data_IF_762886346803
#
_entry.id   IF_762886346803
#
_cell.length_a   1.000
_cell.length_b   1.000
_cell.length_c   1.000
_cell.angle_alpha   90.00
_cell.angle_beta   90.00
_cell.angle_gamma   90.00
#
_symmetry.space_group_name_H-M   'P 1'
#
loop_
_entity.id
_entity.type
_entity.pdbx_description
1 polymer ?
#
# COMPACT_ATOMS: atom_id res chain seq x y z
N UNK A 1 -15.27 -4.47 -3.05
CA UNK A 1 -15.88 -5.45 -2.98
C UNK A 1 -16.28 -6.10 -4.18
N UNK A 2 -15.90 -5.90 -5.04
CA UNK A 2 -15.82 -6.99 -6.52
C UNK A 2 -14.57 -8.20 -6.59
N UNK A 3 -13.02 -7.23 -6.16
CA UNK A 3 -11.89 -8.24 -6.02
C UNK A 3 -12.14 -9.24 -4.77
N UNK A 4 -12.55 -8.40 -3.47
CA UNK A 4 -12.95 -9.98 -2.80
C UNK A 4 -13.96 -10.97 -3.15
N UNK A 5 -15.10 -10.67 -3.65
CA UNK A 5 -15.80 -11.61 -3.98
C UNK A 5 -14.81 -12.51 -5.02
N UNK A 6 -14.60 -12.23 -6.07
CA UNK A 6 -13.64 -13.35 -6.86
C UNK A 6 -12.84 -13.87 -6.40
N UNK A 7 -12.06 -13.67 -5.31
CA UNK A 7 -10.93 -14.08 -4.21
C UNK A 7 -11.83 -15.15 -3.55
N UNK A 8 -13.33 -14.68 -3.15
CA UNK A 8 -13.48 -15.89 -2.24
C UNK A 8 -14.01 -17.40 -3.36
N UNK A 9 -14.98 -16.65 -4.67
CA UNK A 9 -15.09 -17.73 -5.38
C UNK A 9 -14.22 -18.75 -5.80
N UNK A 10 -12.64 -17.66 -5.95
CA UNK A 10 -12.14 -18.74 -5.93
C UNK A 10 -11.06 -19.77 -5.17
N UNK A 11 -11.52 -19.27 -3.83
CA UNK A 11 -11.40 -20.32 -2.52
C UNK A 11 -12.13 -21.30 -2.79
N UNK A 12 -13.82 -21.27 -3.30
CA UNK A 12 -14.21 -22.52 -3.69
C UNK A 12 -14.03 -22.75 -4.82
N UNK A 13 -12.55 -22.79 -5.42
CA UNK A 13 -12.42 -23.33 -6.69
C UNK A 13 -13.02 -23.31 -7.87
N UNK A 14 -13.53 -22.14 -8.24
CA UNK A 14 -14.30 -21.35 -9.49
C UNK A 14 -13.14 -20.55 -10.02
N UNK A 15 -13.26 -21.24 -11.35
CA UNK A 15 -12.37 -20.14 -12.55
C UNK A 15 -13.16 -18.43 -12.24
N UNK A 16 -12.03 -18.29 -12.81
CA UNK A 16 -12.35 -16.55 -13.11
C UNK A 16 -12.66 -15.91 -14.03
N UNK A 17 -12.38 -16.96 -15.06
CA UNK A 17 -13.44 -16.68 -16.36
C UNK A 17 -14.59 -17.10 -15.90
N UNK A 18 -15.54 -18.26 -15.56
CA UNK A 18 -16.76 -18.09 -15.23
C UNK A 18 -17.27 -17.39 -14.11
N UNK A 19 -16.51 -17.28 -13.48
CA UNK A 19 -17.25 -15.92 -12.28
C UNK A 19 -17.23 -14.59 -13.04
N UNK A 20 -15.95 -14.50 -13.53
CA UNK A 20 -16.55 -12.77 -14.75
C UNK A 20 -17.70 -13.04 -15.22
N UNK A 21 -17.73 -14.60 -16.18
CA UNK A 21 -18.87 -14.71 -17.11
C UNK A 21 -20.23 -14.33 -16.54
N UNK A 22 -20.85 -14.90 -15.27
CA UNK A 22 -21.67 -14.40 -14.04
C UNK A 22 -21.75 -12.85 -14.24
N UNK A 23 -20.58 -12.43 -13.27
CA UNK A 23 -20.95 -11.15 -13.24
C UNK A 23 -21.42 -10.06 -14.11
N UNK A 24 -20.86 -10.93 -15.41
CA UNK A 24 -21.42 -9.58 -16.78
C UNK A 24 -22.93 -9.64 -16.48
N UNK A 25 -23.22 -11.14 -16.82
CA UNK A 25 -24.40 -11.44 -16.86
C UNK A 25 -25.51 -11.14 -15.88
N UNK A 26 -24.76 -10.14 -14.74
CA UNK A 26 -25.40 -9.84 -13.71
C UNK A 26 -25.36 -7.99 -13.37
N UNK A 27 -25.04 -7.52 -15.07
CA UNK A 27 -24.62 -6.24 -15.76
C UNK A 27 -23.31 -5.48 -14.75
N UNK A 28 -22.15 -5.93 -14.56
CA UNK A 28 -21.11 -6.01 -14.16
C UNK A 28 -20.20 -6.38 -14.93
N UNK A 29 -19.67 -5.34 -15.80
CA UNK A 29 -18.24 -5.67 -17.02
C UNK A 29 -17.10 -5.67 -16.31
N UNK A 30 -16.76 -7.16 -15.77
CA UNK A 30 -15.36 -7.27 -15.46
C UNK A 30 -14.76 -8.22 -16.00
N UNK A 31 -13.79 -8.37 -17.14
CA UNK A 31 -13.05 -9.08 -17.32
C UNK A 31 -11.91 -9.57 -16.83
N UNK A 32 -10.98 -10.70 -17.00
CA UNK A 32 -10.29 -11.27 -16.41
C UNK A 32 -8.88 -10.52 -16.58
N UNK A 33 -9.18 -9.75 -17.62
CA UNK A 33 -7.77 -9.01 -17.54
C UNK A 33 -7.30 -8.01 -16.63
N UNK A 34 -8.87 -7.42 -16.40
CA UNK A 34 -8.94 -6.48 -15.68
C UNK A 34 -8.78 -6.87 -14.26
N UNK A 35 -9.42 -7.88 -14.11
CA UNK A 35 -9.14 -8.82 -12.39
C UNK A 35 -7.74 -8.66 -12.39
N UNK A 36 -7.03 -9.26 -13.20
CA UNK A 36 -5.31 -9.58 -13.18
C UNK A 36 -4.68 -8.22 -12.54
N UNK A 37 -4.79 -7.23 -13.72
CA UNK A 37 -4.79 -5.61 -13.44
C UNK A 37 -4.47 -5.70 -12.18
N UNK A 38 -5.99 -5.45 -11.34
CA UNK A 38 -6.06 -5.17 -9.79
C UNK A 38 -5.35 -6.13 -8.92
N UNK A 39 -5.50 -7.32 -9.25
CA UNK A 39 -4.65 -8.14 -8.25
C UNK A 39 -3.53 -7.93 -8.21
N UNK A 40 -2.45 -7.69 -9.82
CA UNK A 40 -1.23 -7.12 -9.51
C UNK A 40 -1.20 -5.70 -8.85
N UNK A 41 -2.37 -4.86 -9.11
CA UNK A 41 -2.18 -3.23 -8.21
C UNK A 41 -2.64 -3.54 -7.01
N UNK A 42 -3.08 -4.87 -5.61
CA UNK A 42 -2.88 -4.79 -4.73
C UNK A 42 -1.42 -4.44 -4.04
N UNK A 43 -1.52 -3.95 -3.22
CA UNK A 43 -0.06 -3.65 -2.78
C UNK A 43 0.67 -5.10 -1.58
N UNK A 44 2.02 -4.82 -2.24
CA UNK A 44 2.40 -6.19 -1.88
C UNK A 44 2.55 -5.88 -0.49
N UNK A 45 2.85 -7.37 0.31
CA UNK A 45 3.20 -7.39 1.65
C UNK A 45 4.59 -6.49 2.07
N UNK A 46 5.16 -5.77 1.18
CA UNK A 46 6.37 -4.54 1.31
C UNK A 46 5.82 -3.91 1.08
N UNK A 47 4.70 -3.27 0.57
CA UNK A 47 3.93 -1.68 0.34
C UNK A 47 2.97 -2.29 1.64
N UNK A 48 2.32 -2.82 2.45
CA UNK A 48 1.96 -2.80 3.44
C UNK A 48 2.83 -2.51 4.51
N UNK A 49 4.35 -3.19 4.97
CA UNK A 49 5.18 -2.96 5.52
C UNK A 49 5.63 -1.66 5.44
N UNK A 50 5.83 -1.21 4.39
CA UNK A 50 6.29 0.54 4.06
C UNK A 50 5.12 1.10 4.35
N UNK A 51 3.79 1.01 4.36
CA UNK A 51 2.79 1.52 4.79
C UNK A 51 3.23 2.25 6.16
N UNK A 52 2.90 1.35 7.47
CA UNK A 52 3.26 1.15 8.55
C UNK A 52 4.17 2.11 8.84
N UNK A 53 5.30 2.08 8.38
CA UNK A 53 6.58 2.94 8.42
C UNK A 53 6.54 4.44 7.86
N UNK A 54 5.74 4.58 6.83
CA UNK A 54 5.30 5.92 6.47
C UNK A 54 4.23 6.44 7.22
N UNK A 55 3.55 5.76 8.08
CA UNK A 55 2.55 6.28 8.75
C UNK A 55 3.90 6.98 9.89
N UNK A 56 4.05 6.15 10.64
CA UNK A 56 4.89 6.61 11.73
C UNK A 56 5.46 7.65 10.91
N UNK A 57 6.69 7.79 10.14
CA UNK A 57 7.03 8.76 10.03
C UNK A 57 6.10 10.21 10.25
N UNK A 58 4.99 10.26 9.53
CA UNK A 58 3.74 11.15 9.27
C UNK A 58 3.44 11.46 10.79
N UNK A 59 3.12 10.11 11.62
CA UNK A 59 2.32 10.65 13.04
C UNK A 59 3.84 11.73 13.88
N UNK A 60 4.70 11.26 13.48
CA UNK A 60 6.45 11.85 14.34
C UNK A 60 6.51 13.09 13.12
N UNK A 61 6.22 13.74 12.20
CA UNK A 61 6.04 15.28 11.54
C UNK A 61 4.96 15.88 11.96
N UNK A 62 4.35 15.46 12.28
CA UNK A 62 2.43 15.95 12.41
C UNK A 62 1.64 15.87 13.44
N UNK A 63 1.44 16.82 14.54
CA UNK A 63 0.99 15.93 15.79
C UNK A 63 -0.96 16.15 14.80
N UNK A 64 -1.59 15.77 16.16
CA UNK A 64 -3.33 15.48 15.98
C UNK A 64 -3.64 16.44 15.60
N UNK A 65 -3.74 17.62 15.71
CA UNK A 65 -3.94 18.88 15.08
C UNK A 65 -3.47 19.41 13.61
N UNK A 66 -2.66 18.88 13.31
CA UNK A 66 -1.89 18.73 11.60
C UNK A 66 -0.82 19.92 11.93
N UNK A 67 -0.05 20.08 12.76
CA UNK A 67 0.99 21.20 13.09
C UNK A 67 2.10 20.30 13.01
N UNK A 68 3.39 21.12 12.52
CA UNK A 68 4.96 20.47 12.22
C UNK A 68 5.26 20.18 13.68
N UNK A 69 5.46 18.81 13.98
CA UNK A 69 6.43 18.68 15.54
C UNK A 69 7.88 19.41 15.47
N UNK A 70 8.78 19.35 16.39
CA UNK A 70 9.98 19.70 16.37
C UNK A 70 10.49 18.41 15.53
N UNK A 71 10.17 17.20 15.34
CA UNK A 71 10.58 16.40 14.90
C UNK A 71 10.56 16.29 13.39
N UNK A 72 9.85 17.30 12.83
CA UNK A 72 9.55 17.56 11.60
C UNK A 72 10.73 17.48 10.65
N UNK A 73 11.62 18.73 11.75
CA UNK A 73 13.38 19.24 10.76
C UNK A 73 14.39 17.60 11.15
N UNK A 74 13.86 16.55 11.46
CA UNK A 74 14.36 15.13 11.86
C UNK A 74 14.67 15.10 10.10
N UNK A 75 16.49 15.06 9.46
CA UNK A 75 16.80 14.12 8.79
C UNK A 75 16.65 12.21 8.85
N UNK A 76 17.00 12.02 8.08
CA UNK A 76 17.08 10.00 7.89
C UNK A 76 17.93 9.63 9.21
N UNK A 77 19.31 10.47 9.73
CA UNK A 77 19.58 9.82 11.18
C UNK A 77 18.57 9.84 12.09
N UNK A 78 18.09 10.77 12.45
CA UNK A 78 17.80 11.02 13.79
C UNK A 78 16.02 10.14 13.60
N UNK A 79 15.54 10.03 12.15
CA UNK A 79 14.54 9.40 12.03
C UNK A 79 14.65 8.07 12.28
N UNK A 80 15.60 7.18 11.91
CA UNK A 80 15.63 6.22 11.72
C UNK A 80 16.05 5.51 13.12
N UNK A 81 16.53 6.74 13.96
CA UNK A 81 16.56 5.94 15.74
C UNK A 81 15.68 6.11 16.19
N UNK A 82 14.87 7.21 16.54
CA UNK A 82 13.58 7.23 16.47
C UNK A 82 12.67 6.25 16.17
N UNK A 83 12.34 5.75 15.09
CA UNK A 83 11.85 4.55 14.99
C UNK A 83 11.74 3.61 15.34
N UNK A 84 13.56 3.44 15.57
CA UNK A 84 13.77 2.01 16.28
C UNK A 84 13.33 2.36 18.19
N UNK A 85 13.50 3.35 18.50
CA UNK A 85 13.64 3.95 19.39
C UNK A 85 11.69 2.97 20.41
N UNK A 86 11.28 3.51 18.98
CA UNK A 86 9.24 3.30 18.93
C UNK A 86 8.80 1.61 18.86
N UNK A 87 10.29 1.02 18.48
CA UNK A 87 10.24 -0.63 18.93
C UNK A 87 10.18 -1.21 16.71
N UNK A 88 10.00 -0.33 15.99
CA UNK A 88 10.17 -0.37 14.79
C UNK A 88 11.86 -1.15 13.77
N UNK A 89 11.42 -2.27 13.40
CA UNK A 89 12.82 -2.77 13.04
C UNK A 89 12.88 -2.49 11.45
N UNK A 90 13.47 -0.89 11.51
CA UNK A 90 13.69 -0.48 10.44
C UNK A 90 15.08 -0.39 9.80
N UNK A 91 15.30 -0.15 8.73
CA UNK A 91 16.80 0.18 7.95
C UNK A 91 17.24 1.16 7.92
N UNK A 92 18.11 1.81 7.65
CA UNK A 92 18.50 3.05 6.97
C UNK A 92 18.03 3.44 5.74
N UNK A 93 18.79 2.56 4.73
CA UNK A 93 17.99 2.41 3.06
C UNK A 93 16.64 2.43 3.24
N UNK A 94 15.61 1.85 3.88
CA UNK A 94 14.38 1.59 3.86
C UNK A 94 13.69 2.98 4.35
N UNK A 95 14.31 3.62 5.57
CA UNK A 95 13.79 4.92 5.73
C UNK A 95 14.13 6.21 4.95
N UNK A 96 15.42 5.91 4.27
CA UNK A 96 15.64 7.13 3.27
C UNK A 96 15.21 6.81 2.12
N UNK A 97 14.40 5.68 1.54
CA UNK A 97 13.70 5.56 0.18
C UNK A 97 12.26 5.90 0.58
N UNK A 98 12.12 5.65 1.77
CA UNK A 98 10.26 6.22 2.14
C UNK A 98 9.93 7.55 2.35
N UNK A 99 11.77 8.76 3.45
CA UNK A 99 11.36 9.85 3.13
C UNK A 99 11.98 10.77 2.01
N UNK A 100 12.47 10.27 1.00
CA UNK A 100 12.60 10.58 -0.05
C UNK A 100 11.66 10.34 -1.02
N UNK A 101 10.41 9.46 -0.78
CA UNK A 101 9.20 9.12 -1.53
C UNK A 101 8.43 10.67 -2.02
N UNK A 102 8.30 10.88 -2.94
CA UNK A 102 7.69 12.35 -3.39
C UNK A 102 6.06 11.86 -2.39
N UNK A 103 5.62 12.85 -1.81
CA UNK A 103 4.23 12.57 -0.90
C UNK A 103 3.01 11.52 -2.18
N UNK A 104 3.40 10.36 -2.22
CA UNK A 104 2.52 9.28 -3.04
C UNK A 104 0.34 9.33 -2.35
N UNK A 105 -0.06 11.03 -2.03
CA UNK A 105 -1.53 10.80 -2.39
C UNK A 105 -1.87 9.73 -3.08
N UNK A 106 -2.09 8.43 -2.76
CA UNK A 106 -2.30 7.45 -3.66
C UNK A 106 -1.87 7.44 -5.22
N UNK A 107 -0.64 6.84 -5.03
CA UNK A 107 -0.19 6.60 -6.40
C UNK A 107 0.50 5.06 -7.09
N UNK A 108 -0.69 4.39 -7.31
CA UNK A 108 0.01 3.86 -8.32
C UNK A 108 1.03 3.77 -8.95
N UNK A 109 2.36 3.52 -9.68
CA UNK A 109 2.86 3.58 -10.58
C UNK A 109 4.51 3.06 -10.33
N UNK A 110 5.05 1.58 -10.93
CA UNK A 110 5.32 1.85 -12.06
C UNK A 110 5.11 0.15 -12.73
N UNK A 111 4.90 0.02 -14.03
CA UNK A 111 5.42 -1.26 -14.68
C UNK A 111 6.95 -1.36 -15.46
N UNK A 112 7.63 -2.10 -14.61
CA UNK A 112 8.96 -2.20 -15.83
C UNK A 112 8.23 -3.25 -17.44
N UNK A 113 8.49 -2.34 -17.97
CA UNK A 113 8.73 -2.66 -19.67
C UNK A 113 9.24 -1.57 -20.60
#
# INVERSE_FOLDING_TARGET
MILAFIEEQRAQHRSVGSICQVLREQGVPVAERTYRSWKRAQPSSRDLADAVVIDAIRALRVNAKGEATPESMYGRRKMTALLRQQGLTVSKRQVDRLMNRPGSRGGSDSPRG
#
